data_IF_864839010454
#
_entry.id   IF_864839010454
#
_cell.length_a   1.000
_cell.length_b   1.000
_cell.length_c   1.000
_cell.angle_alpha   90.00
_cell.angle_beta   90.00
_cell.angle_gamma   90.00
#
_symmetry.space_group_name_H-M   'P 1'
#
loop_
_entity.id
_entity.type
_entity.pdbx_description
1 polymer ?
#
# COMPACT_ATOMS: atom_id res chain seq x y z
N UNK A 1 19.96 -27.44 53.60
CA UNK A 1 19.48 -27.24 51.95
C UNK A 1 18.49 -26.10 51.65
N UNK A 2 19.34 -25.32 50.87
CA UNK A 2 18.83 -24.40 50.46
C UNK A 2 18.65 -24.09 48.86
N UNK A 3 17.32 -23.72 48.51
CA UNK A 3 16.45 -24.10 47.68
C UNK A 3 16.76 -22.43 46.83
N UNK A 4 17.36 -22.54 45.58
CA UNK A 4 18.04 -21.51 44.63
C UNK A 4 16.15 -20.92 44.21
N UNK A 5 16.15 -19.77 44.17
CA UNK A 5 14.59 -18.96 43.80
C UNK A 5 14.96 -19.41 41.79
N UNK A 6 13.89 -19.12 41.38
CA UNK A 6 13.97 -19.09 39.82
C UNK A 6 13.88 -17.73 39.19
N UNK A 7 15.18 -17.87 38.54
CA UNK A 7 15.44 -16.32 37.65
C UNK A 7 14.09 -15.93 36.97
N UNK A 8 14.09 -14.91 37.19
CA UNK A 8 12.94 -14.14 36.05
C UNK A 8 13.88 -14.16 34.72
N UNK A 9 12.59 -14.17 34.08
CA UNK A 9 13.33 -13.63 32.63
C UNK A 9 13.64 -12.62 32.15
N UNK A 10 15.10 -12.73 32.10
CA UNK A 10 15.58 -11.11 31.11
C UNK A 10 14.59 -10.96 30.10
N UNK A 11 14.14 -10.16 29.70
CA UNK A 11 13.57 -8.86 28.80
C UNK A 11 14.18 -9.20 27.45
N UNK A 12 13.68 -9.66 26.53
CA UNK A 12 15.41 -9.81 25.33
C UNK A 12 14.70 -8.56 24.94
N UNK A 13 15.99 -7.35 24.98
CA UNK A 13 16.24 -6.38 24.22
C UNK A 13 15.99 -7.01 22.59
N UNK A 14 14.27 -6.32 22.16
CA UNK A 14 14.19 -6.33 20.93
C UNK A 14 15.03 -4.95 20.08
N UNK A 15 15.71 -5.26 19.13
CA UNK A 15 16.43 -4.27 18.41
C UNK A 15 15.28 -3.22 17.56
N UNK A 16 15.78 -1.71 17.91
CA UNK A 16 15.10 -0.43 17.38
C UNK A 16 14.13 -0.72 16.71
N UNK A 17 15.11 -1.12 15.27
CA UNK A 17 14.09 -1.64 13.83
C UNK A 17 12.98 -2.26 14.05
N UNK A 18 13.17 -3.53 14.75
CA UNK A 18 12.37 -4.79 14.91
C UNK A 18 10.74 -4.15 15.87
N UNK A 19 11.46 -3.05 16.80
CA UNK A 19 9.90 -2.37 18.01
C UNK A 19 9.21 -1.61 16.65
N UNK A 20 10.15 -0.84 15.94
CA UNK A 20 9.03 -0.24 15.16
C UNK A 20 8.95 -0.61 14.07
N UNK A 21 8.83 -1.63 13.41
CA UNK A 21 7.73 -3.07 12.93
C UNK A 21 6.61 -3.23 13.58
N UNK A 22 7.09 -3.69 14.59
CA UNK A 22 6.17 -4.13 15.64
C UNK A 22 4.56 -3.59 15.95
N UNK A 23 5.38 -2.29 15.64
CA UNK A 23 4.13 -0.64 15.80
C UNK A 23 2.89 -0.57 14.81
N UNK A 24 4.29 -0.56 13.63
CA UNK A 24 3.32 -0.82 12.49
C UNK A 24 2.68 -1.80 12.02
N UNK A 25 3.07 -2.76 12.42
CA UNK A 25 2.22 -4.59 12.22
C UNK A 25 0.63 -3.99 13.11
N UNK A 26 0.78 -3.79 14.71
CA UNK A 26 -0.22 -3.43 15.13
C UNK A 26 -1.16 -2.74 14.94
N UNK A 27 -0.23 -1.29 14.34
CA UNK A 27 -0.92 -0.11 13.71
C UNK A 27 -2.00 -0.91 12.89
N UNK A 28 -1.22 -1.39 11.73
CA UNK A 28 -2.11 -2.35 10.72
C UNK A 28 -3.45 -2.91 11.00
N UNK A 29 -2.78 -3.59 12.16
CA UNK A 29 -3.77 -4.85 12.77
C UNK A 29 -5.04 -3.96 13.58
N UNK A 30 -5.00 -2.97 14.14
CA UNK A 30 -6.05 -1.89 14.73
C UNK A 30 -7.01 -1.49 13.22
N UNK A 31 -6.16 -0.82 12.34
CA UNK A 31 -7.04 -0.56 10.88
C UNK A 31 -7.75 -1.65 10.40
N UNK A 32 -7.36 -2.77 9.87
CA UNK A 32 -7.96 -3.87 9.58
C UNK A 32 -9.69 -3.95 10.15
N UNK A 33 -9.29 -3.95 11.92
CA UNK A 33 -10.26 -4.57 12.61
C UNK A 33 -11.00 -3.21 12.86
N UNK A 34 -10.84 -2.62 13.16
CA UNK A 34 -11.80 -0.91 13.43
C UNK A 34 -11.60 0.05 12.50
N UNK A 35 -10.93 0.24 11.61
CA UNK A 35 -10.98 1.21 10.47
C UNK A 35 -10.00 2.35 10.89
N UNK A 36 -10.39 3.80 10.55
CA UNK A 36 -9.29 5.17 11.57
C UNK A 36 -9.97 5.04 12.71
N UNK A 37 -11.15 4.87 13.26
CA UNK A 37 -11.76 4.84 14.32
C UNK A 37 -11.44 3.83 15.74
N UNK A 38 -10.72 2.65 14.81
CA UNK A 38 -9.79 2.17 15.50
C UNK A 38 -8.23 2.00 15.75
N UNK A 39 -8.08 2.98 15.09
CA UNK A 39 -6.64 3.84 15.22
C UNK A 39 -5.90 4.40 16.55
N UNK A 40 -6.43 3.94 17.53
CA UNK A 40 -5.78 4.27 18.58
C UNK A 40 -4.60 4.23 19.58
N UNK A 41 -4.20 5.24 20.22
CA UNK A 41 -3.16 4.85 21.05
C UNK A 41 -2.83 3.67 21.79
N UNK A 42 -4.48 3.82 22.48
CA UNK A 42 -4.45 2.75 23.19
C UNK A 42 -4.25 1.33 22.98
N UNK A 43 -5.28 1.47 21.66
CA UNK A 43 -5.23 -0.15 21.14
C UNK A 43 -4.11 -0.14 20.16
N UNK A 44 -3.48 0.31 19.48
CA UNK A 44 -1.74 -0.16 19.31
C UNK A 44 -1.54 -0.38 20.24
N UNK A 45 -1.30 0.00 21.59
CA UNK A 45 -0.54 -0.31 22.75
C UNK A 45 -0.73 -1.41 23.26
N UNK A 46 -2.34 -1.91 22.78
CA UNK A 46 -2.57 -3.05 23.61
C UNK A 46 -2.41 -4.21 22.96
N UNK A 47 -2.76 -3.85 21.16
CA UNK A 47 -2.16 -5.06 20.30
C UNK A 47 -0.72 -5.36 20.30
N UNK A 48 0.09 -4.23 20.14
CA UNK A 48 1.97 -4.35 20.60
C UNK A 48 2.38 -4.84 21.75
N UNK A 49 1.37 -5.23 22.67
CA UNK A 49 1.65 -4.94 24.01
C UNK A 49 2.98 -4.41 24.50
N UNK A 50 2.70 -3.09 24.46
CA UNK A 50 3.76 -2.08 24.84
C UNK A 50 3.37 -0.86 25.37
N UNK A 51 4.35 0.00 26.09
CA UNK A 51 4.00 1.44 26.95
C UNK A 51 3.49 2.53 25.50
N UNK A 52 3.05 3.31 26.05
CA UNK A 52 2.50 4.73 25.28
C UNK A 52 3.45 5.07 24.21
N UNK A 53 4.91 5.28 25.76
CA UNK A 53 5.90 5.71 25.58
C UNK A 53 7.04 5.48 24.54
N UNK A 54 6.24 4.88 23.77
CA UNK A 54 7.08 3.73 22.42
C UNK A 54 6.58 4.17 21.14
N UNK A 55 5.44 4.88 21.47
CA UNK A 55 4.99 5.41 19.84
C UNK A 55 5.54 6.59 19.97
N UNK A 56 5.52 7.46 21.18
CA UNK A 56 6.50 8.63 20.75
C UNK A 56 7.75 8.52 20.15
N UNK A 57 7.91 7.99 20.98
CA UNK A 57 10.06 7.44 20.63
C UNK A 57 10.22 6.88 19.50
N UNK A 58 9.72 6.37 18.60
CA UNK A 58 10.03 6.24 17.34
C UNK A 58 9.33 6.66 16.88
N UNK A 59 7.71 7.62 16.84
CA UNK A 59 7.23 7.85 15.30
C UNK A 59 6.65 9.92 16.14
N UNK A 60 6.95 10.39 17.22
CA UNK A 60 6.75 11.05 17.73
C UNK A 60 5.17 11.56 18.28
N UNK A 61 4.26 11.29 17.20
CA UNK A 61 2.81 11.19 16.88
C UNK A 61 2.45 10.01 16.54
N UNK A 62 1.18 9.84 16.46
CA UNK A 62 0.16 9.38 16.14
C UNK A 62 0.38 9.05 14.28
N UNK A 63 -0.02 10.21 13.85
CA UNK A 63 0.22 10.57 12.50
C UNK A 63 0.92 10.18 11.75
N UNK A 64 2.33 10.45 12.15
CA UNK A 64 3.51 9.74 11.95
C UNK A 64 3.60 8.04 11.67
N UNK A 65 3.07 7.90 12.54
CA UNK A 65 2.83 6.07 12.40
C UNK A 65 1.80 5.88 11.36
N UNK A 66 0.97 6.63 11.46
CA UNK A 66 -0.28 6.19 9.96
C UNK A 66 0.35 6.72 8.89
N UNK A 67 1.42 7.40 8.50
CA UNK A 67 1.85 7.68 7.60
C UNK A 67 3.25 6.55 7.53
N UNK A 68 3.93 6.27 8.11
CA UNK A 68 4.81 4.86 7.76
C UNK A 68 3.90 3.71 7.75
N UNK A 69 2.44 3.16 7.83
CA UNK A 69 1.91 2.49 7.64
C UNK A 69 1.90 2.47 6.16
N UNK A 70 1.53 3.84 5.62
CA UNK A 70 1.15 3.74 4.11
C UNK A 70 2.04 3.90 3.53
N UNK A 71 3.36 4.50 4.01
CA UNK A 71 4.45 4.08 3.07
C UNK A 71 5.13 2.54 3.19
N UNK A 72 4.71 1.71 4.01
CA UNK A 72 5.17 0.12 4.11
C UNK A 72 4.06 -0.09 3.05
N UNK A 73 3.04 -0.18 3.14
CA UNK A 73 1.94 -0.74 2.31
C UNK A 73 2.15 -0.78 0.58
N UNK A 74 2.14 1.19 0.22
CA UNK A 74 2.75 1.26 -0.92
C UNK A 74 4.12 1.25 -1.32
N UNK A 75 5.12 0.80 -0.01
CA UNK A 75 6.68 0.19 -0.66
C UNK A 75 6.03 -1.27 -1.27
N UNK A 76 5.41 -2.01 -0.23
CA UNK A 76 5.17 -3.34 -0.85
C UNK A 76 4.51 -3.46 -2.48
N UNK A 77 3.63 -2.41 -3.01
CA UNK A 77 2.90 -2.29 -4.01
C UNK A 77 4.48 -1.74 -4.77
N UNK A 78 5.05 -0.75 -4.75
CA UNK A 78 6.17 -0.18 -5.48
C UNK A 78 7.14 -1.22 -6.07
N UNK A 79 7.75 -2.06 -5.19
CA UNK A 79 8.89 -2.98 -5.06
C UNK A 79 8.23 -4.05 -6.24
N UNK A 80 6.81 -4.48 -6.09
CA UNK A 80 6.60 -5.13 -7.22
C UNK A 80 6.34 -4.97 -8.46
N UNK A 81 6.13 -3.72 -8.66
CA UNK A 81 6.06 -2.52 -9.96
C UNK A 81 7.32 -2.24 -10.65
N UNK A 82 8.63 -1.93 -9.87
CA UNK A 82 10.06 -1.64 -9.52
C UNK A 82 10.81 -2.42 -10.00
N UNK A 83 11.68 -2.53 -11.23
CA UNK A 83 12.62 -3.42 -11.26
C UNK A 83 12.16 -4.84 -11.87
N UNK A 84 10.94 -4.51 -12.47
CA UNK A 84 10.11 -6.12 -13.03
C UNK A 84 10.74 -5.61 -14.55
N UNK A 85 10.87 -6.52 -15.60
CA UNK A 85 11.25 -6.55 -16.70
C UNK A 85 10.16 -6.57 -17.69
N UNK A 86 8.74 -6.76 -16.98
CA UNK A 86 7.32 -6.72 -17.36
C UNK A 86 6.35 -5.54 -18.31
N UNK A 87 6.92 -4.28 -17.92
CA UNK A 87 6.09 -3.24 -18.70
C UNK A 87 5.17 -2.92 -18.28
N UNK A 88 4.04 -2.26 -19.04
CA UNK A 88 2.85 -2.06 -18.10
C UNK A 88 2.07 -3.44 -17.74
N UNK A 89 2.20 -4.36 -18.22
CA UNK A 89 1.40 -5.72 -18.09
C UNK A 89 2.31 -6.03 -16.78
N UNK A 90 3.27 -6.28 -16.65
CA UNK A 90 3.50 -6.13 -14.91
C UNK A 90 2.90 -5.47 -14.00
N UNK A 91 2.66 -4.39 -14.11
CA UNK A 91 2.15 -3.35 -13.76
C UNK A 91 0.68 -3.66 -13.03
N UNK A 92 -0.03 -4.15 -14.19
CA UNK A 92 -1.54 -4.44 -14.08
C UNK A 92 -1.92 -5.37 -13.01
N UNK A 93 -1.13 -6.27 -13.84
CA UNK A 93 -0.86 -7.63 -12.80
C UNK A 93 -0.59 -7.95 -11.27
N UNK A 94 0.59 -6.85 -11.23
CA UNK A 94 0.76 -6.76 -9.92
C UNK A 94 -0.77 -5.66 -8.86
N UNK A 95 -1.85 -4.67 -9.57
CA UNK A 95 -2.50 -4.19 -8.99
C UNK A 95 -3.65 -5.21 -8.88
N UNK A 96 -3.68 -5.90 -9.53
CA UNK A 96 -4.94 -6.67 -9.58
C UNK A 96 -4.71 -8.20 -9.89
N UNK A 97 -4.05 -9.12 -8.79
CA UNK A 97 -3.46 -10.43 -8.54
C UNK A 97 -4.39 -11.24 -8.38
N UNK A 98 -4.10 -12.34 -9.13
CA UNK A 98 -5.48 -13.52 -9.12
C UNK A 98 -5.01 -14.02 -7.75
N UNK A 99 -6.67 -14.46 -7.38
CA UNK A 99 -7.14 -15.03 -6.10
C UNK A 99 -7.58 -13.85 -5.33
N UNK A 100 -8.07 -14.29 -3.98
CA UNK A 100 -9.28 -13.44 -3.23
C UNK A 100 -7.77 -12.49 -2.67
N UNK A 101 -8.43 -11.21 -2.70
CA UNK A 101 -7.55 -9.90 -1.85
C UNK A 101 -7.71 -10.10 -0.35
N UNK A 102 -7.11 -10.13 0.51
CA UNK A 102 -7.33 -10.08 2.42
C UNK A 102 -8.57 -8.75 1.80
N UNK A 103 -9.67 -9.40 2.85
CA UNK A 103 -10.38 -8.08 3.21
C UNK A 103 -9.69 -7.25 4.25
N UNK A 104 -8.86 -7.92 5.25
CA UNK A 104 -8.19 -6.92 6.15
C UNK A 104 -7.25 -5.58 5.57
N UNK A 105 -6.49 -6.18 4.48
CA UNK A 105 -5.92 -4.81 3.14
C UNK A 105 -6.50 -3.94 2.64
N UNK A 106 -7.91 -4.57 2.07
CA UNK A 106 -8.60 -3.62 1.93
C UNK A 106 -9.25 -2.63 2.61
N UNK A 107 -9.47 -3.43 3.78
CA UNK A 107 -9.99 -2.32 4.72
C UNK A 107 -9.12 -1.23 5.37
N UNK A 108 -7.68 -1.52 5.33
CA UNK A 108 -6.55 -0.78 5.70
C UNK A 108 -6.36 -0.10 4.96
N UNK A 109 -6.74 -0.23 2.96
CA UNK A 109 -6.67 0.78 1.88
C UNK A 109 -7.56 1.92 2.33
N UNK A 110 -8.90 1.72 2.61
CA UNK A 110 -9.75 2.45 2.50
C UNK A 110 -9.74 3.52 4.08
N UNK A 111 -9.62 3.04 4.80
CA UNK A 111 -9.14 3.56 6.07
C UNK A 111 -7.86 5.05 6.16
N UNK A 112 -6.84 4.60 5.08
CA UNK A 112 -5.77 5.26 4.87
C UNK A 112 -6.40 6.60 3.67
N UNK A 113 -6.63 5.88 2.86
CA UNK A 113 -7.35 6.70 1.62
C UNK A 113 -7.99 8.36 2.36
N UNK A 114 -9.18 7.61 3.16
CA UNK A 114 -10.16 8.65 3.85
C UNK A 114 -9.50 9.43 4.70
N UNK A 115 -7.90 9.13 4.89
CA UNK A 115 -6.89 10.15 6.12
C UNK A 115 -6.36 10.88 5.10
N UNK A 116 -6.18 10.92 4.08
CA UNK A 116 -5.01 11.47 3.39
C UNK A 116 -4.90 13.13 3.37
N UNK A 117 -6.48 13.68 2.79
CA UNK A 117 -6.71 14.83 2.94
C UNK A 117 -6.78 15.11 4.27
N UNK A 118 -6.85 15.03 4.99
CA UNK A 118 -7.23 15.27 6.45
C UNK A 118 -6.33 15.40 7.67
N UNK A 119 -4.98 14.29 6.96
CA UNK A 119 -3.98 14.35 8.39
C UNK A 119 -2.58 14.69 7.60
N UNK A 120 -1.85 15.91 7.59
CA UNK A 120 -0.64 16.57 7.09
C UNK A 120 0.44 15.57 7.02
N UNK A 121 0.88 15.07 7.65
CA UNK A 121 1.66 13.71 7.90
C UNK A 121 1.93 12.59 6.54
N UNK A 122 0.31 12.18 6.67
CA UNK A 122 0.50 11.28 5.60
C UNK A 122 0.04 11.89 4.17
N UNK A 123 -0.50 13.20 4.25
CA UNK A 123 -0.65 13.97 2.68
C UNK A 123 0.59 13.95 2.48
N UNK A 124 2.17 14.22 2.98
CA UNK A 124 3.40 13.96 2.30
C UNK A 124 3.62 13.27 2.19
N UNK A 125 3.51 11.68 2.84
CA UNK A 125 3.48 10.28 2.34
C UNK A 125 3.15 10.36 1.13
N UNK A 126 1.60 10.65 1.10
CA UNK A 126 1.01 9.81 -0.43
C UNK A 126 1.68 10.76 -1.35
N UNK A 127 2.34 12.00 -1.48
CA UNK A 127 2.43 13.00 -2.48
C UNK A 127 3.70 12.50 -3.07
N UNK A 128 4.46 11.34 -2.06
CA UNK A 128 6.05 11.33 -2.60
C UNK A 128 5.79 10.07 -3.07
N UNK A 129 5.28 9.17 -2.73
CA UNK A 129 4.77 7.63 -2.79
C UNK A 129 4.44 7.84 -4.27
N UNK A 130 3.07 8.65 -4.03
CA UNK A 130 2.20 8.71 -5.70
C UNK A 130 2.81 9.25 -7.00
N UNK A 131 3.67 10.35 -6.47
CA UNK A 131 5.10 10.51 -7.54
C UNK A 131 5.89 9.81 -7.92
N UNK A 132 6.40 8.54 -7.44
CA UNK A 132 7.10 7.42 -7.93
C UNK A 132 6.22 6.84 -8.42
N UNK A 133 4.78 6.37 -8.01
CA UNK A 133 4.41 5.53 -8.75
C UNK A 133 3.56 6.13 -10.18
N UNK A 134 3.58 7.42 -10.19
CA UNK A 134 3.48 8.00 -11.38
C UNK A 134 4.29 7.84 -12.56
N UNK A 135 5.81 8.51 -11.87
CA UNK A 135 7.62 7.80 -12.75
C UNK A 135 6.90 6.40 -13.22
N UNK A 136 6.99 5.38 -12.59
CA UNK A 136 7.30 3.89 -13.13
C UNK A 136 6.16 3.71 -14.18
N UNK A 137 4.73 4.03 -13.74
CA UNK A 137 3.87 4.41 -14.73
C UNK A 137 4.39 5.08 -16.14
N UNK A 138 4.55 6.12 -16.31
CA UNK A 138 4.96 6.51 -17.27
C UNK A 138 6.07 6.06 -18.04
N UNK A 139 7.25 5.58 -17.17
CA UNK A 139 7.85 4.86 -17.60
C UNK A 139 7.69 3.92 -18.64
N UNK A 140 7.17 2.72 -18.01
CA UNK A 140 6.26 1.79 -18.44
C UNK A 140 5.59 1.78 -19.66
N UNK A 141 4.77 3.01 -19.98
CA UNK A 141 3.97 3.25 -20.94
C UNK A 141 5.09 3.90 -21.80
N UNK A 142 6.29 4.59 -21.56
CA UNK A 142 7.04 5.11 -22.43
C UNK A 142 7.58 4.04 -23.34
N UNK A 143 8.07 2.94 -22.73
CA UNK A 143 8.51 1.86 -23.40
C UNK A 143 7.49 0.96 -24.43
N UNK A 144 6.21 0.85 -23.78
CA UNK A 144 5.48 0.39 -24.64
C UNK A 144 5.28 1.06 -25.95
N UNK A 145 5.08 2.55 -25.95
CA UNK A 145 5.21 3.84 -27.05
C UNK A 145 6.10 2.71 -28.12
N UNK A 146 7.47 3.00 -27.27
CA UNK A 146 8.64 2.28 -28.22
C UNK A 146 8.31 1.50 -28.90
N UNK A 147 7.74 -0.14 -28.28
CA UNK A 147 7.68 -1.09 -28.89
C UNK A 147 6.70 -1.03 -29.57
N UNK A 148 5.72 -0.52 -29.57
CA UNK A 148 4.72 0.05 -30.67
C UNK A 148 4.86 0.68 -31.71
N UNK A 149 5.71 1.47 -31.74
CA UNK A 149 6.21 2.64 -32.79
C UNK A 149 4.63 4.19 -32.78
N UNK A 150 4.31 3.79 -31.72
CA UNK A 150 3.69 4.95 -30.98
C UNK A 150 4.21 6.28 -30.44
N UNK A 151 3.05 7.49 -30.53
CA UNK A 151 3.39 8.79 -30.00
C UNK A 151 2.80 8.98 -29.13
N UNK A 152 2.02 8.41 -28.42
CA UNK A 152 0.53 9.56 -27.28
C UNK A 152 1.80 10.19 -26.51
N UNK A 153 0.72 10.95 -25.65
CA UNK A 153 1.46 12.00 -24.71
C UNK A 153 0.97 10.85 -23.42
N UNK A 154 1.95 10.30 -23.09
CA UNK A 154 2.50 9.54 -21.97
C UNK A 154 2.23 10.23 -20.41
N UNK A 155 2.20 11.47 -20.47
CA UNK A 155 1.46 12.25 -19.22
C UNK A 155 0.43 11.92 -18.76
N UNK A 156 -0.48 12.15 -20.50
CA UNK A 156 -1.85 11.90 -20.04
C UNK A 156 -2.55 10.71 -20.23
N UNK A 157 -1.98 9.52 -20.74
CA UNK A 157 -2.30 8.46 -20.54
C UNK A 157 -1.88 7.89 -19.24
N UNK A 158 -0.93 8.44 -18.77
CA UNK A 158 -0.76 7.67 -17.32
C UNK A 158 -1.74 8.40 -16.30
N UNK A 159 -2.02 9.47 -16.41
CA UNK A 159 -3.15 9.82 -15.97
C UNK A 159 -4.61 9.16 -15.95
N UNK A 160 -4.74 9.23 -17.13
CA UNK A 160 -6.12 8.19 -17.03
C UNK A 160 -5.63 7.01 -16.21
N UNK A 161 -5.00 6.17 -16.69
CA UNK A 161 -4.51 4.91 -16.23
C UNK A 161 -4.55 4.85 -14.64
N UNK A 162 -3.98 5.09 -13.81
CA UNK A 162 -4.08 5.70 -12.59
C UNK A 162 -5.26 5.96 -11.87
N UNK A 163 -6.11 6.95 -12.47
CA UNK A 163 -7.57 7.10 -12.31
C UNK A 163 -8.13 5.67 -12.28
N UNK A 164 -7.70 5.32 -13.36
CA UNK A 164 -9.06 4.08 -13.81
C UNK A 164 -8.51 2.68 -12.83
N UNK A 165 -7.32 2.80 -12.52
CA UNK A 165 -7.09 1.59 -11.40
C UNK A 165 -6.99 1.70 -10.16
N UNK A 166 -7.07 3.12 -9.75
CA UNK A 166 -7.88 3.57 -8.40
C UNK A 166 -8.90 3.45 -8.61
N UNK A 167 -10.38 3.89 -9.45
CA UNK A 167 -11.84 3.57 -9.92
C UNK A 167 -11.94 2.27 -9.60
N UNK A 168 -11.43 1.36 -10.19
CA UNK A 168 -11.38 -0.02 -9.98
C UNK A 168 -11.21 -0.54 -8.66
N UNK A 169 -9.89 -0.21 -8.28
CA UNK A 169 -9.76 -0.81 -6.50
C UNK A 169 -10.68 -0.46 -5.70
N UNK A 170 -11.25 0.56 -5.53
CA UNK A 170 -11.98 1.17 -4.85
C UNK A 170 -13.34 0.78 -4.58
N UNK A 171 -13.78 0.10 -6.29
CA UNK A 171 -15.61 -0.39 -6.29
C UNK A 171 -15.03 -1.87 -5.61
N UNK A 172 -13.84 -2.67 -5.99
CA UNK A 172 -13.48 -3.83 -6.11
C UNK A 172 -13.20 -3.85 -4.58
N UNK A 173 -12.78 -3.04 -3.45
CA UNK A 173 -12.44 -2.54 -2.03
C UNK A 173 -14.12 -2.96 -1.10
N UNK A 174 -15.26 -2.42 -1.81
CA UNK A 174 -16.19 -2.14 -1.74
C UNK A 174 -17.12 -3.41 -1.62
N UNK A 175 -17.24 -3.84 -3.18
CA UNK A 175 -18.03 -5.10 -3.03
C UNK A 175 -16.96 -5.90 -4.28
N UNK A 176 -15.84 -7.09 -4.04
CA UNK A 176 -15.18 -7.38 -4.77
C UNK A 176 -15.95 -8.08 -5.74
N UNK A 177 -17.62 -9.07 -6.00
CA UNK A 177 -18.24 -9.76 -6.53
C UNK A 177 -18.54 -8.35 -7.77
N UNK A 178 -19.00 -7.39 -7.75
CA UNK A 178 -19.01 -6.43 -8.92
C UNK A 178 -17.77 -6.13 -9.69
N UNK A 179 -16.90 -6.64 -9.82
CA UNK A 179 -15.49 -6.26 -10.93
C UNK A 179 -14.74 -7.54 -10.51
N UNK A 180 -14.42 -8.77 -11.28
CA UNK A 180 -12.82 -9.45 -11.15
C UNK A 180 -12.06 -9.10 -11.28
N UNK A 181 -10.76 -9.79 -11.11
CA UNK A 181 -9.45 -9.31 -11.21
C UNK A 181 -9.08 -9.25 -12.88
N UNK A 182 -10.18 -9.83 -13.41
CA UNK A 182 -9.72 -10.29 -14.64
C UNK A 182 -10.39 -9.15 -15.58
N UNK A 183 -11.49 -9.25 -15.06
CA UNK A 183 -12.25 -7.87 -15.43
C UNK A 183 -11.47 -6.22 -15.59
N UNK A 184 -10.91 -6.16 -14.31
CA UNK A 184 -10.02 -5.05 -13.92
C UNK A 184 -9.14 -4.44 -14.86
N UNK A 185 -8.16 -5.95 -15.07
CA UNK A 185 -7.11 -5.98 -16.06
C UNK A 185 -7.58 -5.69 -17.39
N UNK A 186 -8.72 -6.56 -17.88
CA UNK A 186 -9.08 -6.52 -19.24
C UNK A 186 -9.22 -4.66 -19.34
N UNK A 187 -10.39 -4.15 -18.40
CA UNK A 187 -10.55 -2.49 -18.59
C UNK A 187 -9.40 -1.86 -18.59
N UNK A 188 -7.80 -2.15 -17.94
CA UNK A 188 -6.87 -1.68 -18.30
C UNK A 188 -6.28 -1.34 -19.82
N UNK A 189 -7.00 -2.37 -20.27
CA UNK A 189 -5.90 -2.91 -21.58
C UNK A 189 -6.72 -2.46 -22.46
N UNK A 190 -7.66 -1.96 -22.43
CA UNK A 190 -9.14 -1.66 -23.78
C UNK A 190 -9.01 0.09 -23.15
N UNK A 191 -8.27 0.44 -22.28
CA UNK A 191 -8.01 2.22 -22.28
C UNK A 191 -6.95 2.19 -22.63
N UNK A 192 -6.01 1.34 -22.91
CA UNK A 192 -4.66 1.92 -23.60
C UNK A 192 -4.35 1.26 -24.86
N UNK A 193 -5.31 0.56 -25.31
CA UNK A 193 -5.48 -0.22 -26.68
C UNK A 193 -5.46 1.03 -27.84
N UNK A 194 -6.93 1.90 -27.65
CA UNK A 194 -6.68 3.17 -28.73
C UNK A 194 -5.33 3.62 -29.05
N UNK A 195 -4.59 3.97 -27.69
CA UNK A 195 -3.62 5.26 -27.95
C UNK A 195 -2.13 3.81 -28.36
N UNK A 196 -2.30 2.91 -27.81
CA UNK A 196 -0.91 2.10 -28.23
C UNK A 196 -0.79 1.20 -28.65
N UNK A 197 -2.31 0.73 -29.27
CA UNK A 197 -2.07 -0.71 -30.02
C UNK A 197 -2.62 -1.77 -28.87
N UNK A 198 -3.40 -3.17 -29.75
CA UNK A 198 -3.65 -4.09 -28.92
C UNK A 198 -2.89 -4.63 -28.05
N UNK A 199 -3.19 -5.38 -26.91
CA UNK A 199 -2.15 -6.23 -26.32
C UNK A 199 -1.31 -7.44 -27.31
N UNK A 200 0.02 -7.55 -26.78
CA UNK A 200 0.80 -8.54 -27.56
C UNK A 200 0.47 -9.87 -27.24
N UNK A 201 0.25 -10.99 -27.86
CA UNK A 201 0.02 -12.25 -27.44
C UNK A 201 1.26 -13.09 -27.05
#
# INVERSE_FOLDING_TARGET
MMTASPKTPRFRRVAPDQRRELLIAAGMACLAKGGILGFTIERICAEAQVSRGLITHHFGAKDNLLAAIYETMIGQLLSSVEGKSGGIGAIINSVFPDGPESRETLRIWLALWGEIANTPALLKAHRKQYARYRAAVESALGELARQRKRQPDIRQAAIMFISLVDGLWLERSIDPRQISAEDARAACWRLLEPMFGPPLN
#
